data_IF_777036374023
#
_entry.id   IF_777036374023
#
_cell.length_a   1.000
_cell.length_b   1.000
_cell.length_c   1.000
_cell.angle_alpha   90.00
_cell.angle_beta   90.00
_cell.angle_gamma   90.00
#
_symmetry.space_group_name_H-M   'P 1'
#
loop_
_entity.id
_entity.type
_entity.pdbx_description
1 polymer ?
#
# COMPACT_ATOMS: atom_id res chain seq x y z
N UNK A 1 -4.68 0.50 -22.13
CA UNK A 1 -3.45 1.76 -21.93
C UNK A 1 -2.33 1.05 -22.09
N UNK A 2 -1.35 1.41 -22.60
CA UNK A 2 -0.19 0.31 -22.90
C UNK A 2 0.92 1.01 -21.66
N UNK A 3 1.53 -0.08 -21.16
CA UNK A 3 2.37 0.38 -20.10
C UNK A 3 3.96 -0.44 -20.38
N UNK A 4 4.99 0.34 -21.04
CA UNK A 4 6.50 -0.06 -21.32
C UNK A 4 7.01 -1.22 -20.02
N UNK A 5 7.40 -2.21 -20.21
CA UNK A 5 8.11 -2.91 -18.84
C UNK A 5 9.30 -3.64 -19.47
N UNK A 6 10.14 -3.43 -18.41
CA UNK A 6 11.79 -4.21 -18.83
C UNK A 6 11.81 -5.13 -18.46
N UNK A 7 11.86 -6.47 -18.84
CA UNK A 7 12.18 -7.36 -18.30
C UNK A 7 14.01 -7.21 -17.96
N UNK A 8 13.86 -7.63 -16.94
CA UNK A 8 15.28 -7.20 -15.78
C UNK A 8 15.68 -8.87 -15.51
N UNK A 9 14.69 -9.90 -15.29
CA UNK A 9 15.14 -11.27 -15.10
C UNK A 9 14.19 -11.67 -16.65
N UNK A 10 14.63 -12.15 -17.47
CA UNK A 10 14.07 -12.65 -18.74
C UNK A 10 13.20 -14.40 -18.74
N UNK A 11 13.92 -14.85 -17.47
CA UNK A 11 13.25 -16.51 -17.33
C UNK A 11 12.12 -16.32 -16.22
N UNK A 12 11.60 -14.95 -16.35
CA UNK A 12 10.28 -14.85 -15.40
C UNK A 12 9.31 -14.51 -16.59
N UNK A 13 7.80 -14.54 -16.27
CA UNK A 13 6.80 -14.30 -17.26
C UNK A 13 6.63 -12.71 -16.83
N UNK A 14 6.20 -11.87 -17.71
CA UNK A 14 5.50 -10.58 -17.56
C UNK A 14 4.25 -10.55 -16.49
N UNK A 15 4.03 -9.61 -16.21
CA UNK A 15 3.27 -9.42 -15.04
C UNK A 15 1.74 -9.58 -16.02
N UNK A 16 0.52 -9.90 -15.81
CA UNK A 16 -0.57 -10.80 -16.18
C UNK A 16 -1.40 -10.95 -15.24
N UNK A 17 -2.81 -10.64 -15.93
CA UNK A 17 -4.07 -10.83 -15.22
C UNK A 17 -4.07 -12.28 -15.55
N UNK A 18 -4.92 -12.65 -14.39
CA UNK A 18 -5.24 -14.31 -14.09
C UNK A 18 -6.76 -14.00 -15.12
N UNK A 19 -7.30 -13.77 -15.32
CA UNK A 19 -8.99 -13.90 -15.59
C UNK A 19 -9.83 -12.56 -16.05
N UNK A 20 -10.18 -12.33 -16.56
CA UNK A 20 -11.41 -11.40 -17.24
C UNK A 20 -11.42 -10.46 -16.55
N UNK A 21 -11.38 -9.28 -16.14
CA UNK A 21 -12.06 -8.37 -15.15
C UNK A 21 -11.11 -8.45 -14.05
N UNK A 22 -9.94 -9.19 -14.16
CA UNK A 22 -9.11 -9.07 -12.82
C UNK A 22 -8.72 -7.79 -12.28
N UNK A 23 -8.76 -6.66 -11.56
CA UNK A 23 -7.54 -5.84 -11.30
C UNK A 23 -6.31 -5.51 -11.29
N UNK A 24 -6.03 -6.77 -11.18
CA UNK A 24 -4.46 -6.17 -10.72
C UNK A 24 -3.57 -7.70 -11.53
N UNK A 25 -2.24 -7.33 -12.21
CA UNK A 25 -2.01 -8.02 -12.95
C UNK A 25 -0.66 -8.86 -11.85
N UNK A 26 -0.48 -10.08 -11.61
CA UNK A 26 0.46 -10.53 -10.52
C UNK A 26 1.61 -10.53 -11.08
N UNK A 27 2.77 -10.51 -9.68
CA UNK A 27 3.45 -9.89 -10.04
C UNK A 27 4.64 -11.11 -9.33
N UNK A 28 6.00 -11.56 -10.08
CA UNK A 28 6.49 -13.24 -9.28
C UNK A 28 7.69 -12.70 -8.89
N UNK A 29 8.33 -13.58 -7.86
CA UNK A 29 9.64 -13.61 -7.23
C UNK A 29 10.53 -14.09 -8.05
N UNK A 30 11.44 -13.08 -7.88
CA UNK A 30 12.92 -13.35 -9.24
C UNK A 30 13.45 -14.03 -7.99
N UNK A 31 14.10 -14.45 -6.58
CA UNK A 31 14.94 -15.44 -5.93
C UNK A 31 13.73 -15.95 -5.04
N UNK A 32 14.00 -17.23 -4.56
CA UNK A 32 13.61 -18.06 -3.88
C UNK A 32 14.22 -17.54 -2.59
N UNK A 33 13.11 -17.18 -0.93
CA UNK A 33 13.32 -16.87 -0.16
C UNK A 33 12.38 -17.77 1.33
N UNK A 34 12.77 -17.70 2.40
CA UNK A 34 12.63 -18.34 3.59
C UNK A 34 12.14 -17.23 4.49
N UNK A 35 10.77 -16.73 4.82
CA UNK A 35 10.16 -16.05 5.91
C UNK A 35 10.24 -16.55 7.10
N UNK A 36 10.97 -16.38 7.64
CA UNK A 36 10.78 -17.26 9.35
C UNK A 36 9.17 -16.10 10.03
N UNK A 37 9.20 -16.57 11.32
CA UNK A 37 7.87 -15.92 11.98
C UNK A 37 8.23 -14.83 12.22
N UNK A 38 7.40 -14.14 11.90
CA UNK A 38 7.26 -12.33 12.06
C UNK A 38 8.85 -11.88 11.44
N UNK A 39 9.14 -12.67 10.07
CA UNK A 39 10.27 -12.02 9.49
C UNK A 39 9.99 -10.90 8.13
N UNK A 40 10.41 -10.00 7.91
CA UNK A 40 10.06 -9.93 6.24
C UNK A 40 11.49 -9.53 5.51
N UNK A 41 10.88 -9.61 4.36
CA UNK A 41 12.80 -9.30 3.23
C UNK A 41 11.75 -9.06 1.82
N UNK A 42 12.68 -7.39 1.26
CA UNK A 42 12.42 -7.33 -0.20
C UNK A 42 12.47 -8.22 -0.63
N UNK A 43 11.45 -8.72 -1.79
CA UNK A 43 11.76 -9.73 -2.58
C UNK A 43 11.79 -8.81 -4.40
N UNK A 44 12.79 -9.21 -5.06
CA UNK A 44 12.80 -8.60 -6.32
C UNK A 44 11.43 -9.67 -6.97
N UNK A 45 11.14 -8.70 -8.17
CA UNK A 45 10.47 -9.37 -9.29
C UNK A 45 10.66 -9.24 -10.74
N UNK A 46 12.10 -9.06 -11.21
CA UNK A 46 12.27 -9.10 -12.18
C UNK A 46 11.61 -8.45 -13.50
N UNK A 47 11.37 -7.27 -13.00
CA UNK A 47 10.10 -6.18 -13.77
C UNK A 47 10.54 -4.51 -13.12
N UNK A 48 10.67 -3.86 -14.48
CA UNK A 48 10.82 -2.39 -14.22
C UNK A 48 9.68 -2.23 -15.09
N UNK A 49 8.90 -1.00 -15.01
CA UNK A 49 7.64 -0.44 -16.00
C UNK A 49 7.89 0.89 -15.99
N UNK A 50 7.64 1.37 -16.58
CA UNK A 50 7.43 2.82 -16.92
C UNK A 50 6.03 3.35 -17.19
N UNK A 51 5.25 3.65 -15.97
CA UNK A 51 4.07 4.40 -16.00
C UNK A 51 3.84 5.60 -16.74
N UNK A 52 2.62 6.01 -17.18
CA UNK A 52 2.13 7.20 -17.52
C UNK A 52 2.30 8.09 -16.56
N UNK A 53 2.34 9.65 -16.90
CA UNK A 53 2.01 10.29 -15.77
C UNK A 53 0.96 10.60 -15.38
N UNK A 54 -0.12 11.34 -13.89
CA UNK A 54 -1.23 10.50 -13.73
C UNK A 54 -1.46 9.82 -13.37
N UNK A 55 -0.71 8.67 -13.53
CA UNK A 55 -0.98 7.21 -13.17
C UNK A 55 0.05 6.90 -11.82
N UNK A 56 -0.33 5.96 -11.20
CA UNK A 56 0.53 5.22 -9.96
C UNK A 56 0.06 3.75 -9.82
N UNK A 57 0.45 2.79 -9.84
CA UNK A 57 1.00 1.54 -9.68
C UNK A 57 0.65 1.33 -8.44
N UNK A 58 0.38 0.55 -7.54
CA UNK A 58 -0.32 -0.33 -6.29
C UNK A 58 0.08 -1.44 -6.06
N UNK A 59 0.67 -2.21 -5.97
CA UNK A 59 1.66 -3.33 -5.38
C UNK A 59 0.36 -3.72 -4.49
N UNK A 60 -0.43 -4.83 -4.44
CA UNK A 60 -1.53 -5.54 -3.50
C UNK A 60 -1.29 -6.47 -3.08
N UNK A 61 -1.73 -7.06 -1.83
CA UNK A 61 -1.38 -8.22 -1.25
C UNK A 61 -2.42 -9.49 -2.18
N UNK A 62 -1.30 -10.27 -2.55
CA UNK A 62 -2.64 -11.76 -3.15
C UNK A 62 -3.41 -12.47 -1.89
N UNK A 63 -4.69 -12.51 -1.90
CA UNK A 63 -5.88 -12.36 -0.97
C UNK A 63 -5.10 -13.96 -0.35
N UNK A 64 -4.81 -15.34 -1.33
CA UNK A 64 -4.54 -16.57 -1.19
C UNK A 64 -3.36 -16.37 -0.26
N UNK A 65 -2.46 -15.71 -0.49
CA UNK A 65 -1.29 -15.70 0.62
C UNK A 65 -1.23 -15.28 2.41
N UNK A 66 -2.59 -14.04 2.17
CA UNK A 66 -2.67 -13.49 3.77
C UNK A 66 -3.92 -14.45 4.15
N UNK A 67 -4.31 -15.19 3.56
CA UNK A 67 -4.99 -15.63 4.64
C UNK A 67 -4.81 -17.51 5.05
N UNK A 68 -3.49 -17.58 4.03
CA UNK A 68 -3.53 -19.45 3.82
C UNK A 68 -2.09 -19.04 4.80
N UNK A 69 -0.99 -18.78 4.47
CA UNK A 69 0.16 -18.29 4.90
C UNK A 69 0.43 -17.13 6.29
N UNK A 70 -0.31 -16.68 6.15
CA UNK A 70 -0.07 -14.82 6.41
C UNK A 70 0.91 -14.04 6.06
N UNK A 71 1.56 -14.18 5.09
CA UNK A 71 1.83 -13.38 4.07
C UNK A 71 1.16 -12.44 3.58
N UNK A 72 1.90 -11.21 3.72
CA UNK A 72 1.07 -10.26 2.94
C UNK A 72 2.34 -9.36 2.37
N UNK A 73 1.98 -8.08 2.05
CA UNK A 73 2.82 -6.76 1.47
C UNK A 73 3.45 -5.81 2.64
N UNK A 74 4.40 -5.87 3.36
CA UNK A 74 4.19 -5.24 4.55
C UNK A 74 3.96 -3.38 4.50
N UNK A 75 4.42 -2.67 3.12
CA UNK A 75 4.08 -1.64 2.92
C UNK A 75 2.69 -1.25 2.21
N UNK A 76 1.85 -1.93 2.09
CA UNK A 76 0.48 -2.25 1.31
C UNK A 76 -0.36 -1.08 1.65
N UNK A 77 -1.35 -0.55 0.24
CA UNK A 77 -0.39 -0.86 -0.85
C UNK A 77 0.62 -0.13 -1.21
N UNK A 78 2.05 -1.15 -1.79
CA UNK A 78 3.26 -0.37 -2.08
C UNK A 78 3.12 0.67 -3.28
N UNK A 79 3.36 1.68 -3.20
CA UNK A 79 3.30 2.93 -4.30
C UNK A 79 4.63 2.61 -5.06
N UNK A 80 4.14 2.63 -6.65
CA UNK A 80 5.06 2.51 -7.83
C UNK A 80 4.70 3.77 -8.75
N UNK A 81 5.61 5.10 -8.33
CA UNK A 81 5.58 6.16 -9.17
C UNK A 81 5.44 6.12 -10.57
N UNK A 82 5.04 7.26 -11.45
CA UNK A 82 4.99 7.61 -12.86
C UNK A 82 6.47 7.59 -13.45
N UNK A 83 7.59 8.41 -12.42
CA UNK A 83 8.62 8.58 -12.57
C UNK A 83 9.91 6.81 -12.72
N UNK A 84 9.28 6.36 -11.84
CA UNK A 84 9.99 5.38 -11.35
C UNK A 84 10.19 4.44 -12.53
N UNK A 85 11.61 4.14 -12.67
CA UNK A 85 12.48 3.15 -13.82
C UNK A 85 13.25 1.90 -13.27
N UNK A 86 13.07 2.24 -11.67
CA UNK A 86 14.27 0.44 -11.31
C UNK A 86 13.13 -0.41 -10.98
N UNK A 87 13.58 -1.37 -10.61
CA UNK A 87 12.92 -3.01 -10.39
C UNK A 87 11.56 -2.59 -9.56
N UNK A 88 10.35 -3.57 -9.75
CA UNK A 88 9.50 -3.25 -8.51
C UNK A 88 10.09 -4.33 -7.52
N UNK A 89 10.41 -3.95 -6.27
CA UNK A 89 10.53 -4.96 -4.98
C UNK A 89 9.21 -5.39 -4.22
N UNK A 90 8.98 -5.97 -3.93
CA UNK A 90 8.10 -6.79 -2.77
C UNK A 90 8.12 -6.59 -1.83
N UNK A 91 8.02 -6.53 -0.66
CA UNK A 91 8.43 -6.26 1.09
C UNK A 91 7.29 -7.25 1.30
N UNK A 92 7.89 -8.60 1.22
CA UNK A 92 6.65 -9.66 1.83
C UNK A 92 7.47 -9.91 3.66
N UNK A 93 6.21 -9.85 4.43
CA UNK A 93 6.01 -10.35 5.97
C UNK A 93 5.28 -11.30 6.10
N UNK A 94 5.96 -12.20 6.53
CA UNK A 94 5.15 -13.14 7.02
C UNK A 94 4.72 -13.22 9.04
N UNK A 95 3.35 -12.88 9.07
CA UNK A 95 2.40 -12.90 10.42
C UNK A 95 2.38 -13.66 10.93
N UNK A 96 2.73 -14.73 10.82
CA UNK A 96 2.61 -16.42 11.71
C UNK A 96 3.97 -16.57 12.33
N UNK A 97 3.32 -16.79 13.13
CA UNK A 97 4.32 -16.42 14.85
C UNK A 97 4.78 -17.79 15.15
N UNK A 98 5.04 -19.20 14.15
CA UNK A 98 5.13 -20.45 14.60
C UNK A 98 5.96 -21.11 13.34
N UNK A 99 5.24 -20.64 11.94
CA UNK A 99 5.38 -21.21 10.83
C UNK A 99 6.61 -20.64 9.71
N UNK A 100 7.70 -20.74 9.26
CA UNK A 100 8.15 -20.28 8.55
C UNK A 100 7.70 -20.58 6.70
N UNK A 101 7.66 -19.48 6.29
CA UNK A 101 6.95 -19.33 4.75
C UNK A 101 8.01 -19.55 3.77
N UNK A 102 7.96 -20.46 3.02
CA UNK A 102 9.46 -20.60 1.77
C UNK A 102 8.24 -19.80 0.59
N UNK A 103 8.93 -19.02 -0.12
CA UNK A 103 8.47 -18.55 -1.41
C UNK A 103 9.68 -18.70 -2.25
N UNK A 104 9.04 -19.38 -3.26
CA UNK A 104 9.81 -19.84 -4.28
C UNK A 104 10.19 -19.03 -5.64
N UNK A 105 11.11 -18.91 -6.04
CA UNK A 105 11.29 -18.66 -7.67
C UNK A 105 10.35 -18.47 -8.98
N UNK A 106 9.69 -17.55 -8.93
CA UNK A 106 8.46 -17.76 -10.22
C UNK A 106 7.21 -17.86 -9.19
N UNK A 107 7.39 -17.86 -8.18
CA UNK A 107 5.59 -18.11 -7.33
C UNK A 107 5.37 -16.48 -7.77
N UNK A 108 3.98 -16.68 -7.36
CA UNK A 108 2.98 -15.12 -7.58
C UNK A 108 2.74 -14.61 -6.13
N UNK A 109 3.60 -13.68 -5.71
CA UNK A 109 3.75 -12.91 -4.35
C UNK A 109 2.79 -11.70 -4.58
N UNK A 110 2.69 -10.95 -5.24
CA UNK A 110 1.75 -9.44 -5.54
C UNK A 110 0.39 -9.37 -6.41
N UNK A 111 0.29 -8.18 -6.66
CA UNK A 111 -0.53 -8.05 -7.71
C UNK A 111 -0.71 -6.49 -7.81
N UNK A 112 -0.08 -6.19 -9.31
CA UNK A 112 -0.08 -4.53 -9.45
C UNK A 112 -1.23 -4.07 -10.46
N UNK A 113 -2.08 -3.13 -9.60
CA UNK A 113 -2.66 -2.70 -9.78
C UNK A 113 -2.54 -1.41 -10.70
N UNK A 114 -3.45 -0.73 -11.42
CA UNK A 114 -2.52 1.04 -11.85
C UNK A 114 -4.44 1.93 -12.08
N UNK A 115 -4.02 2.64 -11.46
CA UNK A 115 -4.79 3.82 -11.23
C UNK A 115 -4.72 5.14 -11.48
N UNK A 116 -5.47 5.54 -11.80
CA UNK A 116 -5.39 7.46 -12.19
C UNK A 116 -5.43 8.09 -10.94
N UNK A 117 -4.49 8.49 -11.04
CA UNK A 117 -4.45 9.86 -9.51
C UNK A 117 -4.13 11.38 -9.99
N UNK A 118 -4.28 12.10 -8.83
CA UNK A 118 -4.58 13.41 -8.96
C UNK A 118 -3.52 14.33 -7.99
N UNK A 119 -2.75 15.04 -8.42
CA UNK A 119 -1.93 16.10 -7.95
C UNK A 119 -2.09 17.18 -7.34
N UNK A 120 -2.71 16.79 -5.87
CA UNK A 120 -3.26 18.06 -5.44
C UNK A 120 -2.15 19.11 -4.92
N UNK A 121 -3.13 20.24 -4.94
CA UNK A 121 -1.79 21.51 -4.83
C UNK A 121 -2.49 22.29 -3.33
N UNK A 122 -1.61 22.16 -2.24
CA UNK A 122 -1.77 22.33 -0.86
C UNK A 122 -2.26 24.10 -0.23
N UNK A 123 -3.01 24.39 0.04
CA UNK A 123 -3.52 25.63 0.37
C UNK A 123 -3.40 26.31 1.93
N UNK A 124 -2.78 26.58 2.60
CA UNK A 124 -2.81 26.59 3.78
C UNK A 124 -4.06 27.81 4.13
N UNK A 125 -4.72 27.19 5.50
CA UNK A 125 -5.81 28.39 5.28
C UNK A 125 -6.07 28.38 6.99
N UNK A 126 -6.57 29.17 8.02
CA UNK A 126 -6.76 29.43 9.08
C UNK A 126 -7.87 28.14 9.60
N UNK A 127 -8.71 28.41 8.62
CA UNK A 127 -10.32 27.35 9.45
C UNK A 127 -10.68 26.06 8.13
N UNK A 128 -11.16 25.21 8.47
CA UNK A 128 -11.37 24.49 7.32
C UNK A 128 -13.04 24.33 7.84
N UNK A 129 -13.80 24.15 6.70
CA UNK A 129 -15.28 24.17 6.08
C UNK A 129 -16.02 23.28 6.68
N UNK A 130 -16.94 22.96 7.79
CA UNK A 130 -17.79 22.04 8.06
C UNK A 130 -18.40 21.11 7.41
N UNK A 131 -18.13 19.83 8.13
CA UNK A 131 -18.31 18.28 6.74
C UNK A 131 -19.08 17.79 8.38
N UNK A 132 -20.10 16.72 7.80
CA UNK A 132 -20.90 15.79 8.38
C UNK A 132 -20.45 14.85 9.53
N UNK A 133 -18.64 14.47 9.19
CA UNK A 133 -17.94 14.05 9.93
C UNK A 133 -17.15 14.90 10.66
N UNK A 134 -16.77 16.09 10.42
CA UNK A 134 -15.82 16.66 11.73
C UNK A 134 -14.76 16.20 11.62
N UNK A 135 -14.15 16.59 13.19
CA UNK A 135 -13.17 15.74 13.43
C UNK A 135 -13.36 14.36 13.97
N UNK A 136 -13.80 13.77 13.82
CA UNK A 136 -14.61 12.21 13.92
C UNK A 136 -13.46 11.00 12.59
N UNK A 137 -12.70 10.58 13.34
CA UNK A 137 -12.15 9.29 13.22
C UNK A 137 -11.54 8.03 13.79
N UNK A 138 -11.27 7.26 13.57
CA UNK A 138 -10.78 5.87 14.75
C UNK A 138 -11.76 5.02 15.08
N UNK A 139 -12.68 4.99 14.15
CA UNK A 139 -13.79 3.57 14.48
C UNK A 139 -15.09 4.74 15.84
N UNK A 140 -15.08 6.63 15.10
CA UNK A 140 -16.19 7.31 15.33
C UNK A 140 -17.34 6.86 15.18
N UNK A 141 -17.88 5.89 14.44
CA UNK A 141 -19.42 5.15 14.30
C UNK A 141 -19.55 4.40 14.90
N UNK A 142 -18.48 3.80 15.46
CA UNK A 142 -18.81 2.65 16.99
C UNK A 142 -18.62 1.38 15.85
N UNK A 143 -19.78 0.23 15.99
CA UNK A 143 -20.15 -1.01 15.15
C UNK A 143 -19.14 -1.90 15.60
N UNK A 144 -18.16 -2.52 16.74
CA UNK A 144 -17.76 -3.53 16.91
C UNK A 144 -17.14 -3.34 18.68
N UNK A 145 -18.11 -4.35 18.74
CA UNK A 145 -18.57 -5.20 20.67
C UNK A 145 -16.62 -4.49 21.78
N UNK A 146 -15.65 -4.49 20.55
CA UNK A 146 -14.07 -4.46 21.62
C UNK A 146 -13.74 -3.01 21.13
N UNK A 147 -14.38 -2.20 20.81
CA UNK A 147 -14.08 -0.77 20.51
C UNK A 147 -15.13 0.12 21.89
N UNK A 148 -14.47 0.66 22.88
CA UNK A 148 -14.60 1.45 23.78
C UNK A 148 -15.59 2.70 23.09
N UNK A 149 -16.87 2.54 23.56
CA UNK A 149 -17.81 3.70 23.24
C UNK A 149 -17.09 5.05 23.50
N UNK A 150 -16.90 5.90 22.36
CA UNK A 150 -16.58 6.84 22.80
C UNK A 150 -17.10 7.99 23.47
N UNK A 151 -17.12 8.14 25.00
CA UNK A 151 -18.09 9.26 25.23
C UNK A 151 -17.48 10.46 24.43
N UNK A 152 -18.41 11.67 24.84
CA UNK A 152 -17.67 12.99 24.63
C UNK A 152 -16.17 13.86 24.67
N UNK A 153 -15.61 13.64 24.06
CA UNK A 153 -14.15 13.32 23.66
C UNK A 153 -13.80 15.16 25.07
N UNK A 154 -12.56 15.23 25.32
CA UNK A 154 -12.10 16.04 25.99
C UNK A 154 -12.44 17.41 25.40
N UNK A 155 -13.24 18.57 26.04
CA UNK A 155 -13.79 19.87 25.54
C UNK A 155 -12.11 20.67 24.73
N UNK A 156 -11.77 21.00 23.70
CA UNK A 156 -10.77 21.41 22.94
C UNK A 156 -10.73 22.95 24.30
N UNK A 157 -9.77 23.06 24.82
CA UNK A 157 -8.91 24.37 25.33
C UNK A 157 -8.70 25.78 24.86
N UNK A 158 -9.45 26.77 24.88
CA UNK A 158 -9.31 27.69 24.02
C UNK A 158 -8.02 28.07 23.73
N UNK A 159 -7.66 28.10 22.56
CA UNK A 159 -5.97 28.34 22.02
C UNK A 159 -6.28 30.41 22.68
N UNK A 160 -5.31 30.36 23.07
CA UNK A 160 -4.65 31.99 23.54
C UNK A 160 -3.69 32.45 22.23
N UNK A 161 -4.35 33.81 21.68
CA UNK A 161 -3.95 34.09 20.90
C UNK A 161 -2.56 34.94 20.99
N UNK A 162 -1.81 34.94 20.19
CA UNK A 162 -0.26 35.41 20.62
C UNK A 162 0.03 36.99 20.23
N UNK A 163 -0.18 37.67 21.45
CA UNK A 163 0.18 38.96 21.66
C UNK A 163 0.86 39.43 20.59
N UNK A 164 0.08 40.49 20.26
CA UNK A 164 1.17 41.61 18.95
C UNK A 164 1.90 42.28 19.54
N UNK A 165 3.12 41.99 19.00
CA UNK A 165 4.82 42.94 19.09
C UNK A 165 4.92 43.86 18.35
N UNK A 166 4.34 45.21 18.52
CA UNK A 166 4.77 46.27 18.34
C UNK A 166 5.82 46.82 18.10
N UNK A 167 6.06 47.16 16.52
CA UNK A 167 7.42 47.73 15.87
C UNK A 167 8.44 46.72 16.20
#
# INVERSE_FOLDING_TARGET
>A
MDIQVRLLDPGLPLPAYAHPGDAGADLYAAETVELPPGAWKCVPTGVAIALPDGYVGLVHPRSGLAARLGVTVLNAPGTVDAGYRGEILVNLINHDREHSVKISRGDRIAQLVVQRVERAVFHVVEELGDSARGAGGHGSTGGHGALPQQGAGPGTPPVEAPAQQQF
#
